data_IF_530964644642
#
_entry.id   IF_530964644642
#
_cell.length_a   1.000
_cell.length_b   1.000
_cell.length_c   1.000
_cell.angle_alpha   90.00
_cell.angle_beta   90.00
_cell.angle_gamma   90.00
#
_symmetry.space_group_name_H-M   'P 1'
#
loop_
_entity.id
_entity.type
_entity.pdbx_description
1 polymer ?
#
# COMPACT_ATOMS: atom_id res chain seq x y z
N UNK A 1 -28.80 -8.95 11.56
CA UNK A 1 -27.34 -9.09 11.71
C UNK A 1 -26.46 -8.86 10.30
N UNK A 2 -25.57 -8.94 9.94
CA UNK A 2 -24.46 -8.87 9.21
C UNK A 2 -24.03 -9.76 8.77
N UNK A 3 -23.82 -10.13 7.44
CA UNK A 3 -23.46 -11.62 6.90
C UNK A 3 -21.69 -11.29 6.87
N UNK A 4 -20.71 -11.35 7.71
CA UNK A 4 -19.50 -11.57 7.81
C UNK A 4 -18.70 -12.34 6.56
N UNK A 5 -19.18 -12.90 6.03
CA UNK A 5 -18.82 -13.46 4.41
C UNK A 5 -18.88 -12.17 3.23
N UNK A 6 -19.96 -12.08 3.77
CA UNK A 6 -20.09 -10.53 2.71
C UNK A 6 -18.71 -9.64 2.83
N UNK A 7 -18.26 -9.46 4.31
CA UNK A 7 -16.79 -9.25 4.45
C UNK A 7 -15.44 -9.59 4.45
N UNK A 8 -15.98 -10.91 4.17
CA UNK A 8 -14.78 -11.13 3.56
C UNK A 8 -14.22 -12.85 4.83
N UNK A 9 -15.00 -12.74 5.49
CA UNK A 9 -15.02 -13.92 6.97
C UNK A 9 -14.97 -15.09 6.33
N UNK A 10 -14.29 -16.47 5.91
CA UNK A 10 -14.02 -17.52 5.25
C UNK A 10 -13.54 -18.66 6.77
N UNK A 11 -13.30 -19.89 6.24
CA UNK A 11 -13.15 -20.91 7.14
C UNK A 11 -11.15 -21.17 7.88
N UNK A 12 -10.68 -20.36 7.01
CA UNK A 12 -9.08 -19.90 7.25
C UNK A 12 -9.47 -19.00 8.43
N UNK A 13 -10.29 -17.67 9.10
CA UNK A 13 -10.76 -17.04 9.83
C UNK A 13 -11.02 -17.64 10.65
N UNK A 14 -12.32 -18.36 10.48
CA UNK A 14 -13.01 -19.54 11.38
C UNK A 14 -12.04 -19.80 12.28
N UNK A 15 -11.26 -21.10 11.85
CA UNK A 15 -10.48 -21.98 12.08
C UNK A 15 -9.14 -21.79 13.17
N UNK A 16 -8.61 -19.93 12.74
CA UNK A 16 -8.03 -19.06 13.80
C UNK A 16 -8.76 -18.60 15.17
N UNK A 17 -9.92 -18.19 14.33
CA UNK A 17 -11.09 -17.64 15.72
C UNK A 17 -11.28 -18.61 16.59
N UNK A 18 -11.59 -19.90 16.44
CA UNK A 18 -11.64 -21.03 17.40
C UNK A 18 -10.89 -21.64 18.60
N UNK A 19 -9.54 -21.44 18.00
CA UNK A 19 -8.50 -21.17 19.05
C UNK A 19 -8.68 -20.54 20.24
N UNK A 20 -9.09 -19.07 20.00
CA UNK A 20 -9.05 -17.97 21.00
C UNK A 20 -10.40 -18.27 21.79
N UNK A 21 -11.64 -18.80 21.34
CA UNK A 21 -12.33 -19.20 21.92
C UNK A 21 -12.44 -20.19 23.58
N UNK A 22 -11.42 -21.03 23.83
CA UNK A 22 -11.00 -21.92 24.65
C UNK A 22 -10.98 -21.01 26.25
N UNK A 23 -11.01 -20.02 26.23
CA UNK A 23 -10.11 -19.23 27.00
C UNK A 23 -11.31 -17.98 28.01
N UNK A 24 -12.37 -19.29 28.26
CA UNK A 24 -13.82 -18.62 29.26
C UNK A 24 -14.50 -17.64 28.52
N UNK A 25 -13.62 -16.78 27.70
CA UNK A 25 -14.30 -15.26 27.66
C UNK A 25 -14.78 -15.18 25.67
N UNK A 26 -16.20 -15.16 25.69
CA UNK A 26 -16.83 -15.43 24.25
C UNK A 26 -16.13 -14.17 23.66
N UNK A 27 -15.64 -14.49 22.77
CA UNK A 27 -14.95 -13.14 21.81
C UNK A 27 -16.13 -13.08 20.28
N UNK A 28 -16.18 -12.14 20.01
CA UNK A 28 -17.14 -11.54 18.81
C UNK A 28 -16.07 -11.14 17.09
N UNK A 29 -16.03 -11.77 16.41
CA UNK A 29 -14.86 -11.65 15.24
C UNK A 29 -15.75 -10.11 14.79
N UNK A 30 -14.25 -9.50 14.59
CA UNK A 30 -15.14 -7.88 13.54
C UNK A 30 -13.76 -7.75 12.76
N UNK A 31 -14.04 -7.24 12.11
CA UNK A 31 -12.78 -6.53 10.60
C UNK A 31 -12.70 -4.99 10.71
N UNK A 32 -11.68 -4.99 11.28
CA UNK A 32 -11.30 -3.17 10.97
C UNK A 32 -11.58 -2.60 9.76
N UNK A 33 -12.78 -1.17 9.71
CA UNK A 33 -12.66 -0.79 8.90
C UNK A 33 -12.12 0.73 8.20
N UNK A 34 -11.93 1.62 9.58
CA UNK A 34 -11.02 2.05 9.33
C UNK A 34 -10.34 2.26 11.40
N UNK A 35 -9.27 3.50 10.96
CA UNK A 35 -8.51 3.92 11.75
C UNK A 35 -8.55 5.36 12.35
N UNK A 36 -8.97 6.15 12.91
CA UNK A 36 -8.97 7.38 13.10
C UNK A 36 -8.90 8.39 14.80
N UNK A 37 -8.01 9.19 14.88
CA UNK A 37 -7.99 9.92 15.84
C UNK A 37 -8.20 8.69 17.40
N UNK A 38 -6.66 7.71 17.43
CA UNK A 38 -6.62 6.60 18.32
C UNK A 38 -8.34 5.49 18.33
N UNK A 39 -9.08 5.67 17.82
CA UNK A 39 -10.50 5.17 17.92
C UNK A 39 -10.18 4.10 16.52
N UNK A 40 -10.78 2.82 16.67
CA UNK A 40 -10.86 1.61 15.60
C UNK A 40 -12.38 2.18 15.01
N UNK A 41 -12.81 2.08 14.15
CA UNK A 41 -14.36 1.50 13.64
C UNK A 41 -13.71 -0.18 13.21
N UNK A 42 -14.86 -0.89 13.65
CA UNK A 42 -14.91 -2.20 13.38
C UNK A 42 -16.24 -2.45 12.36
N UNK A 43 -16.38 -3.84 11.85
CA UNK A 43 -17.58 -4.23 11.13
C UNK A 43 -17.85 -5.64 11.95
N UNK A 44 -18.90 -5.77 12.43
CA UNK A 44 -19.05 -6.97 12.98
C UNK A 44 -20.11 -7.83 12.27
N UNK A 45 -21.11 -8.98 13.32
CA UNK A 45 -22.44 -8.90 12.54
C UNK A 45 -23.38 -8.57 13.19
N UNK A 46 -22.96 -7.68 14.36
CA UNK A 46 -23.91 -6.89 15.21
C UNK A 46 -23.93 -5.15 14.53
N UNK A 47 -23.09 -4.95 13.33
CA UNK A 47 -23.13 -3.68 12.63
C UNK A 47 -21.87 -3.11 12.75
N UNK A 48 -21.42 -1.48 13.15
CA UNK A 48 -20.41 -1.13 12.64
C UNK A 48 -19.98 -0.59 14.69
N UNK A 49 -19.08 -0.59 14.92
CA UNK A 49 -18.94 -0.04 16.17
C UNK A 49 -17.52 0.25 16.43
N UNK A 50 -17.34 1.02 17.30
CA UNK A 50 -16.00 2.11 17.61
C UNK A 50 -15.48 1.30 18.81
N UNK A 51 -14.29 0.78 18.35
CA UNK A 51 -13.45 -0.38 18.86
C UNK A 51 -11.95 0.56 19.53
N UNK A 52 -11.44 0.16 20.85
CA UNK A 52 -10.64 0.38 21.27
C UNK A 52 -9.50 -0.88 21.88
N UNK A 53 -8.02 -0.48 21.70
CA UNK A 53 -7.55 -1.78 22.28
C UNK A 53 -7.38 -2.01 23.42
N UNK A 54 -7.20 -3.23 24.10
CA UNK A 54 -7.26 -3.79 25.07
C UNK A 54 -5.99 -3.39 25.96
N UNK A 55 -6.06 -3.12 27.31
CA UNK A 55 -4.47 -2.66 28.22
C UNK A 55 -3.69 -4.20 28.13
N UNK A 56 -4.26 -5.24 27.66
CA UNK A 56 -3.38 -6.36 28.05
C UNK A 56 -2.53 -6.65 26.37
N UNK A 57 -4.18 -6.56 25.25
CA UNK A 57 -3.02 -6.04 24.23
C UNK A 57 -1.82 -5.28 23.80
N UNK A 58 -1.88 -4.03 24.34
CA UNK A 58 -1.16 -3.02 23.95
C UNK A 58 0.16 -3.33 24.90
N UNK A 59 0.37 -3.78 25.92
CA UNK A 59 1.46 -3.87 26.94
C UNK A 59 2.05 -5.43 25.88
N UNK A 60 1.10 -6.04 24.86
CA UNK A 60 1.70 -7.56 24.48
C UNK A 60 2.40 -7.79 23.57
N UNK A 61 2.01 -6.35 22.49
CA UNK A 61 2.33 -5.71 21.02
C UNK A 61 3.57 -5.43 21.61
N UNK A 62 4.73 -5.52 21.45
CA UNK A 62 6.20 -5.34 21.54
C UNK A 62 6.34 -4.22 19.97
N UNK A 63 5.78 -4.47 18.91
CA UNK A 63 6.23 -3.49 17.78
C UNK A 63 4.69 -3.39 16.81
N UNK A 64 5.23 -2.46 16.01
CA UNK A 64 4.09 -1.80 15.54
C UNK A 64 3.53 -2.21 14.51
N UNK A 65 3.80 -3.47 13.66
CA UNK A 65 3.45 -4.45 12.81
C UNK A 65 2.35 -5.13 13.22
N UNK A 66 2.40 -5.37 14.98
CA UNK A 66 1.48 -6.39 15.23
C UNK A 66 -0.17 -5.42 15.74
N UNK A 67 0.23 -4.57 16.21
CA UNK A 67 -1.49 -3.26 15.71
C UNK A 67 -2.49 -3.33 14.65
N UNK A 68 -3.63 -3.36 14.79
CA UNK A 68 -4.34 -3.69 14.02
C UNK A 68 -4.58 -3.03 12.99
N UNK A 69 -4.42 -2.84 11.85
CA UNK A 69 -4.63 -2.01 10.30
C UNK A 69 -5.59 -2.53 9.84
N UNK A 70 -6.47 -1.50 8.81
CA UNK A 70 -7.54 -1.80 8.16
C UNK A 70 -7.51 -2.98 7.27
N UNK A 71 -8.54 -3.43 7.59
CA UNK A 71 -8.91 -4.86 6.58
C UNK A 71 -8.34 -6.08 7.67
N UNK A 72 -8.01 -5.92 8.78
CA UNK A 72 -7.66 -7.02 9.33
C UNK A 72 -9.13 -7.22 10.13
N UNK A 73 -8.81 -8.82 10.40
CA UNK A 73 -9.97 -9.24 11.83
C UNK A 73 -9.26 -9.35 12.83
N UNK A 74 -10.06 -9.00 13.87
CA UNK A 74 -10.10 -9.07 15.43
C UNK A 74 -10.90 -9.73 16.07
N UNK A 75 -10.42 -10.33 17.57
CA UNK A 75 -11.57 -10.75 18.43
C UNK A 75 -12.01 -9.37 18.94
N UNK A 76 -13.07 -9.17 19.77
CA UNK A 76 -13.26 -8.15 20.29
C UNK A 76 -14.58 -8.84 21.10
N UNK A 77 -14.41 -7.65 22.72
CA UNK A 77 -15.91 -8.21 22.99
C UNK A 77 -16.74 -6.56 23.23
N UNK A 78 -17.81 -6.77 23.42
CA UNK A 78 -18.67 -5.44 23.63
C UNK A 78 -18.82 -4.96 25.01
N UNK A 79 -18.25 -3.64 24.93
CA UNK A 79 -18.90 -2.86 26.64
C UNK A 79 -20.08 -3.06 27.06
N UNK A 80 -20.46 -3.05 27.80
CA UNK A 80 -22.05 -3.26 28.66
C UNK A 80 -22.14 -1.82 28.23
N UNK A 81 -23.51 -1.48 27.96
CA UNK A 81 -24.15 0.35 27.89
C UNK A 81 -23.26 0.92 27.29
N UNK A 82 -22.23 0.59 25.82
CA UNK A 82 -21.75 1.53 25.07
C UNK A 82 -22.07 0.50 24.05
N UNK A 83 -22.31 1.82 22.82
CA UNK A 83 -21.67 0.88 21.68
C UNK A 83 -20.04 1.05 21.05
N UNK A 84 -19.32 0.54 22.39
CA UNK A 84 -17.83 0.20 21.81
C UNK A 84 -17.60 -0.89 22.02
N UNK A 85 -16.39 -1.54 21.73
CA UNK A 85 -15.83 -2.51 21.73
C UNK A 85 -14.89 -2.62 22.02
N UNK A 86 -13.96 -3.33 22.99
CA UNK A 86 -12.92 -3.92 23.53
C UNK A 86 -11.89 -5.21 22.41
N UNK A 87 -11.15 -4.68 21.48
CA UNK A 87 -10.31 -5.52 20.63
C UNK A 87 -8.86 -6.12 21.52
N UNK A 88 -9.10 -7.27 21.56
CA UNK A 88 -8.27 -8.21 22.39
C UNK A 88 -6.92 -9.07 21.52
N UNK A 89 -7.57 -8.90 20.50
CA UNK A 89 -6.29 -9.61 19.63
C UNK A 89 -6.44 -9.89 18.24
N UNK A 90 -5.61 -9.99 17.25
CA UNK A 90 -5.37 -9.56 15.64
C UNK A 90 -5.24 -10.97 15.17
N UNK A 91 -6.10 -11.55 14.41
CA UNK A 91 -6.09 -13.00 13.55
C UNK A 91 -5.19 -13.02 12.68
N UNK A 92 -4.29 -13.96 12.31
CA UNK A 92 -2.99 -14.03 11.04
C UNK A 92 -3.65 -13.50 10.02
N UNK A 93 -2.95 -12.67 9.31
CA UNK A 93 -3.36 -11.95 8.17
C UNK A 93 -2.72 -12.99 6.92
N UNK A 94 -3.90 -12.99 5.46
CA UNK A 94 -3.82 -13.56 4.53
C UNK A 94 -2.62 -12.77 3.59
N UNK A 95 -2.69 -11.54 3.84
CA UNK A 95 -1.94 -11.09 3.05
C UNK A 95 -1.92 -9.65 3.93
N UNK A 96 -0.50 -8.25 3.41
CA UNK A 96 0.20 -7.60 4.22
C UNK A 96 0.60 -6.70 3.45
N UNK A 97 0.15 -5.46 2.87
CA UNK A 97 0.95 -4.22 2.45
C UNK A 97 1.88 -3.22 3.75
N UNK A 98 2.79 -3.36 4.23
CA UNK A 98 2.94 -2.53 4.96
C UNK A 98 4.69 -2.09 4.17
N UNK A 99 5.23 -1.01 5.08
CA UNK A 99 6.00 0.11 4.84
C UNK A 99 7.25 -0.10 6.30
N UNK A 100 8.28 -0.31 6.02
CA UNK A 100 9.37 0.00 6.83
C UNK A 100 9.97 1.85 7.09
N UNK A 101 9.07 2.22 8.72
CA UNK A 101 9.72 3.69 8.50
C UNK A 101 11.03 4.14 8.97
N UNK A 102 11.27 4.48 8.45
CA UNK A 102 13.12 5.14 9.20
C UNK A 102 13.15 5.99 10.29
N UNK A 103 14.00 5.02 11.32
CA UNK A 103 14.79 5.53 12.12
C UNK A 103 15.31 5.08 13.19
N UNK A 104 15.60 5.02 14.61
CA UNK A 104 16.60 4.42 15.05
C UNK A 104 16.35 3.04 15.08
N UNK A 105 15.50 2.10 14.99
CA UNK A 105 15.26 1.14 14.69
C UNK A 105 14.51 1.07 13.49
N UNK A 106 14.35 0.20 12.27
CA UNK A 106 13.40 0.04 11.21
C UNK A 106 11.93 -0.80 11.73
N UNK A 107 11.00 0.26 11.49
CA UNK A 107 9.98 -0.65 12.25
C UNK A 107 8.89 -0.73 10.89
N UNK A 108 8.37 -2.27 11.15
CA UNK A 108 7.64 -2.07 9.90
C UNK A 108 6.05 -1.85 10.17
N UNK A 109 5.38 -1.16 9.53
CA UNK A 109 4.24 -0.71 9.64
C UNK A 109 3.17 -0.85 8.62
N UNK A 110 2.25 -1.68 9.11
CA UNK A 110 1.22 -2.08 8.24
C UNK A 110 0.51 -1.10 7.97
N UNK A 111 0.16 -1.44 6.27
CA UNK A 111 -0.84 0.06 5.42
C UNK A 111 -2.60 -0.78 5.67
N UNK A 112 -2.71 -1.87 4.81
CA UNK A 112 -3.26 -2.51 4.99
C UNK A 112 -3.36 -4.22 5.29
N UNK A 113 -4.74 -4.92 5.43
CA UNK A 113 -4.38 -6.49 5.34
C UNK A 113 -5.48 -7.17 5.03
N UNK A 114 -5.16 -8.67 4.55
CA UNK A 114 -6.31 -9.16 3.77
C UNK A 114 -7.01 -9.06 2.82
N UNK A 115 -6.13 -8.22 1.88
CA UNK A 115 -6.39 -7.50 0.54
C UNK A 115 -6.31 -9.22 -0.49
N UNK A 116 -7.03 -9.56 -1.14
CA UNK A 116 -6.95 -10.34 -2.04
C UNK A 116 -6.54 -10.19 -3.25
N UNK A 117 -6.53 -8.66 -3.96
CA UNK A 117 -6.44 -8.25 -5.56
C UNK A 117 -5.66 -7.18 -5.03
N UNK A 118 -4.13 -6.90 -5.35
CA UNK A 118 -4.16 -5.59 -5.60
C UNK A 118 -4.03 -5.26 -7.15
N UNK A 119 -4.12 -4.04 -7.50
CA UNK A 119 -4.24 -3.15 -9.09
C UNK A 119 -2.75 -1.93 -9.07
N UNK A 120 -2.04 -2.31 -9.81
CA UNK A 120 -1.32 -1.70 -9.84
C UNK A 120 -1.90 -0.63 -11.45
N UNK A 121 -2.36 1.02 -11.13
CA UNK A 121 -2.46 1.67 -11.82
C UNK A 121 -1.74 2.03 -12.27
N UNK A 122 -1.59 2.23 -13.65
CA UNK A 122 -0.86 3.27 -14.89
C UNK A 122 -1.35 3.60 -16.20
N UNK A 123 -0.40 4.66 -16.48
CA UNK A 123 -0.93 5.35 -17.92
C UNK A 123 -0.18 4.99 -18.91
N UNK A 124 -0.93 5.45 -19.88
CA UNK A 124 -0.12 5.15 -21.53
C UNK A 124 0.74 6.63 -21.59
N UNK A 125 1.39 7.68 -20.50
CA UNK A 125 1.86 8.83 -20.91
C UNK A 125 3.36 8.34 -20.20
N UNK A 126 3.84 9.28 -19.93
CA UNK A 126 5.21 9.39 -19.09
C UNK A 126 5.27 8.34 -17.61
N UNK A 127 4.01 7.96 -17.00
CA UNK A 127 4.01 7.50 -16.04
C UNK A 127 4.21 5.65 -16.75
N UNK A 128 4.11 5.44 -17.69
CA UNK A 128 4.62 4.13 -18.63
C UNK A 128 6.13 3.88 -18.58
N UNK A 129 6.77 2.83 -17.57
CA UNK A 129 7.65 2.13 -17.22
C UNK A 129 7.43 0.80 -16.86
N UNK A 130 8.30 0.18 -17.38
CA UNK A 130 8.02 -1.25 -17.29
C UNK A 130 8.91 -1.82 -16.30
N UNK A 131 9.73 -1.19 -16.15
CA UNK A 131 10.91 -1.37 -14.64
C UNK A 131 10.14 -1.30 -13.49
N UNK A 132 9.28 -0.10 -13.35
CA UNK A 132 8.84 0.10 -12.20
C UNK A 132 7.46 -0.79 -12.38
N UNK A 133 6.72 -1.01 -13.37
CA UNK A 133 5.47 -1.84 -13.25
C UNK A 133 6.39 -3.15 -12.67
N UNK A 134 7.31 -3.88 -13.43
CA UNK A 134 7.77 -5.55 -12.86
C UNK A 134 8.15 -5.13 -11.22
N UNK A 135 8.79 -3.83 -10.79
CA UNK A 135 9.29 -3.82 -8.94
C UNK A 135 7.72 -3.80 -8.36
N UNK A 136 6.91 -2.98 -8.53
CA UNK A 136 5.39 -3.02 -8.19
C UNK A 136 4.87 -4.44 -8.06
N UNK A 137 5.04 -5.14 -9.14
CA UNK A 137 3.99 -6.39 -9.23
C UNK A 137 4.89 -7.10 -8.12
N UNK A 138 6.44 -7.11 -7.88
CA UNK A 138 6.93 -8.05 -7.13
C UNK A 138 6.66 -7.55 -5.63
N UNK A 139 6.34 -6.26 -5.48
CA UNK A 139 6.24 -5.89 -3.50
C UNK A 139 4.48 -6.93 -3.23
N UNK A 140 3.58 -6.49 -5.06
CA UNK A 140 2.50 -7.20 -4.45
C UNK A 140 2.36 -8.66 -4.05
N UNK A 141 3.13 -9.60 -4.84
CA UNK A 141 3.71 -10.64 -4.65
C UNK A 141 4.08 -10.95 -3.28
N UNK A 142 4.99 -10.32 -2.72
CA UNK A 142 5.53 -10.43 -1.57
C UNK A 142 4.56 -10.19 -0.63
N UNK A 143 3.80 -9.44 -0.51
CA UNK A 143 2.34 -9.10 0.18
C UNK A 143 1.65 -10.17 0.46
N UNK A 144 1.45 -11.13 -0.44
CA UNK A 144 0.61 -12.28 -0.44
C UNK A 144 -0.78 -11.93 -1.63
N UNK A 145 -0.70 -10.80 -1.96
CA UNK A 145 -2.14 -10.45 -2.67
C UNK A 145 -1.54 -10.58 -3.71
N UNK A 146 -2.87 -10.82 -4.83
CA UNK A 146 -2.98 -11.64 -6.38
C UNK A 146 -2.70 -9.80 -6.85
N UNK A 147 -1.46 -10.29 -8.02
CA UNK A 147 -1.35 -8.75 -8.82
C UNK A 147 -2.66 -8.73 -10.00
N UNK A 148 -2.94 -7.29 -10.44
CA UNK A 148 -3.76 -7.62 -11.80
C UNK A 148 -3.29 -5.80 -12.41
N UNK A 149 -3.26 -5.35 -13.57
CA UNK A 149 -2.43 -4.32 -13.98
C UNK A 149 -3.91 -3.50 -14.67
N UNK A 150 -3.88 -2.40 -14.12
CA UNK A 150 -4.46 -1.67 -14.84
C UNK A 150 -4.11 -0.45 -15.88
N UNK A 151 -4.10 -0.03 -17.00
CA UNK A 151 -3.64 0.94 -17.83
C UNK A 151 -4.61 1.33 -18.18
N UNK A 152 -4.73 2.81 -17.49
CA UNK A 152 -5.53 3.83 -17.65
C UNK A 152 -5.02 5.23 -18.44
N UNK A 153 -6.25 5.58 -18.62
CA UNK A 153 -6.34 6.87 -19.66
C UNK A 153 -6.34 6.22 -20.88
N UNK A 154 -6.64 5.56 -21.38
CA UNK A 154 -6.65 4.78 -23.12
C UNK A 154 -7.58 5.98 -23.66
N UNK A 155 -8.01 6.39 -23.52
CA UNK A 155 -7.96 7.67 -24.57
C UNK A 155 -7.02 8.76 -24.91
N UNK A 156 -5.80 8.85 -24.54
CA UNK A 156 -5.35 8.89 -24.71
C UNK A 156 -4.23 8.37 -25.46
N UNK A 157 -4.37 7.32 -25.98
CA UNK A 157 -3.18 6.33 -26.96
C UNK A 157 -3.71 6.06 -27.51
N UNK A 158 -2.81 6.17 -28.99
CA UNK A 158 -3.14 5.39 -30.29
C UNK A 158 -3.64 4.41 -30.41
N UNK A 159 -2.24 3.74 -29.98
CA UNK A 159 -1.87 2.37 -30.08
C UNK A 159 -1.70 0.98 -28.77
N UNK A 160 -2.45 0.94 -27.94
CA UNK A 160 -2.81 0.77 -26.51
C UNK A 160 -2.31 -0.89 -26.95
N UNK A 161 -2.60 -1.57 -28.14
CA UNK A 161 -1.94 -2.75 -27.71
C UNK A 161 0.08 -3.16 -28.31
N UNK A 162 0.38 -2.36 -28.23
CA UNK A 162 1.45 -2.18 -28.03
C UNK A 162 1.75 -2.03 -26.41
N UNK A 163 1.88 -1.62 -26.01
CA UNK A 163 1.83 -1.08 -24.54
C UNK A 163 1.78 -2.12 -23.60
N UNK A 164 0.33 -3.05 -23.99
CA UNK A 164 -0.61 -4.12 -23.30
C UNK A 164 0.81 -5.32 -23.64
N UNK A 165 1.43 -5.75 -24.72
CA UNK A 165 2.19 -6.74 -25.21
C UNK A 165 3.71 -6.48 -24.51
N UNK A 166 3.96 -4.85 -24.51
CA UNK A 166 5.25 -4.86 -23.34
C UNK A 166 5.28 -4.96 -22.42
N UNK A 167 3.97 -5.02 -21.74
CA UNK A 167 3.50 -5.44 -20.05
C UNK A 167 3.40 -6.91 -20.20
N UNK A 168 2.60 -7.56 -20.96
CA UNK A 168 2.87 -9.27 -21.01
C UNK A 168 4.24 -9.53 -20.96
N UNK A 169 4.64 -9.15 -22.06
CA UNK A 169 6.06 -9.68 -22.08
C UNK A 169 6.83 -9.66 -20.14
N UNK A 170 6.83 -8.68 -19.72
CA UNK A 170 7.05 -8.39 -18.24
C UNK A 170 6.35 -9.04 -17.33
N UNK A 171 5.12 -9.62 -17.42
CA UNK A 171 4.05 -10.15 -16.30
C UNK A 171 3.34 -11.49 -16.76
N UNK A 172 4.03 -12.61 -17.31
CA UNK A 172 3.05 -13.34 -18.07
C UNK A 172 2.25 -13.94 -16.65
N UNK A 173 0.94 -14.20 -17.38
CA UNK A 173 -0.36 -14.39 -16.50
C UNK A 173 -0.84 -13.68 -15.30
N UNK A 174 -0.44 -12.61 -15.38
CA UNK A 174 -1.25 -11.15 -14.82
C UNK A 174 -2.31 -10.71 -15.57
N UNK A 175 -3.29 -10.70 -14.84
CA UNK A 175 -4.49 -9.83 -15.64
C UNK A 175 -4.03 -8.25 -15.77
N UNK A 176 -4.38 -7.92 -17.32
CA UNK A 176 -4.17 -6.54 -17.75
C UNK A 176 -5.37 -6.19 -18.12
N UNK A 177 -6.22 -4.94 -17.59
CA UNK A 177 -7.17 -4.41 -18.11
C UNK A 177 -6.77 -2.50 -18.46
N UNK A 178 -7.16 -2.57 -19.96
CA UNK A 178 -6.95 -1.15 -20.40
C UNK A 178 -8.47 -1.20 -20.18
N UNK A 179 -8.47 0.81 -19.56
CA UNK A 179 -9.65 1.65 -19.59
C UNK A 179 -9.20 3.12 -19.77
N UNK A 180 -10.39 3.85 -19.73
CA UNK A 180 -10.83 4.81 -19.43
C UNK A 180 -11.49 5.21 -18.56
N UNK A 181 -11.08 5.52 -17.03
CA UNK A 181 -11.59 5.95 -16.09
C UNK A 181 -12.51 7.60 -16.83
N UNK A 182 -12.24 8.24 -17.36
CA UNK A 182 -12.56 9.26 -17.60
C UNK A 182 -13.65 9.15 -18.91
N UNK A 183 -13.70 8.31 -19.81
CA UNK A 183 -14.86 8.19 -20.63
C UNK A 183 -15.58 6.80 -20.37
N UNK A 184 -15.51 6.45 -19.20
CA UNK A 184 -15.97 4.99 -17.94
C UNK A 184 -16.15 4.02 -19.65
N UNK A 185 -15.07 3.57 -19.65
CA UNK A 185 -14.97 2.69 -20.53
C UNK A 185 -14.23 1.31 -19.77
N UNK A 186 -14.35 0.39 -19.93
CA UNK A 186 -13.88 -0.76 -19.34
C UNK A 186 -13.76 -0.87 -18.02
N UNK A 187 -14.14 0.04 -16.92
CA UNK A 187 -13.89 -0.14 -15.79
C UNK A 187 -14.65 -0.53 -15.15
N UNK A 188 -15.44 -1.20 -15.79
CA UNK A 188 -16.53 -2.43 -15.46
C UNK A 188 -15.98 -4.09 -15.43
N UNK A 189 -14.45 -4.16 -16.18
CA UNK A 189 -14.00 -5.22 -16.03
C UNK A 189 -13.35 -5.48 -14.28
N UNK A 190 -13.40 -4.20 -13.69
CA UNK A 190 -13.10 -4.20 -12.52
C UNK A 190 -13.99 -5.43 -11.33
N UNK A 191 -14.90 -5.25 -11.93
CA UNK A 191 -16.22 -6.09 -11.14
C UNK A 191 -15.88 -7.22 -11.32
N UNK A 192 -14.62 -8.34 -11.85
CA UNK A 192 -14.90 -9.60 -12.24
C UNK A 192 -13.65 -10.16 -11.03
N UNK A 193 -12.95 -8.86 -10.15
CA UNK A 193 -12.23 -9.49 -9.29
C UNK A 193 -12.92 -8.67 -7.92
N UNK A 194 -14.54 -8.35 -7.68
CA UNK A 194 -14.92 -7.83 -6.61
C UNK A 194 -16.20 -8.74 -6.67
N UNK A 195 -15.70 -10.50 -6.48
CA UNK A 195 -16.83 -10.97 -5.65
C UNK A 195 -17.15 -10.59 -4.45
N UNK A 196 -17.99 -11.30 -3.78
CA UNK A 196 -18.88 -11.35 -2.34
C UNK A 196 -17.35 -11.70 -1.52
N UNK A 197 -17.42 -10.70 -0.66
CA UNK A 197 -15.89 -11.10 0.60
C UNK A 197 -14.52 -10.93 -0.43
N UNK A 198 -14.59 -10.30 -1.24
CA UNK A 198 -12.99 -9.73 -1.93
C UNK A 198 -12.52 -8.94 -1.58
N UNK A 199 -11.46 -8.24 -1.47
CA UNK A 199 -11.10 -6.83 -0.98
C UNK A 199 -10.46 -6.52 -2.10
N UNK A 200 -10.06 -5.27 -2.91
CA UNK A 200 -8.92 -5.23 -3.57
C UNK A 200 -8.52 -3.40 -3.09
N UNK A 201 -7.38 -3.39 -3.58
CA UNK A 201 -6.52 -2.07 -3.49
C UNK A 201 -5.80 -1.67 -4.54
N UNK A 202 -5.65 -0.09 -4.56
CA UNK A 202 -5.10 0.24 -6.17
C UNK A 202 -3.84 1.03 -5.08
N UNK A 203 -2.98 0.40 -6.14
CA UNK A 203 -1.38 0.96 -6.31
C UNK A 203 -0.88 1.82 -7.81
N UNK A 204 -0.18 3.09 -7.44
CA UNK A 204 0.08 3.52 -8.56
C UNK A 204 0.95 5.03 -8.55
N UNK A 205 1.02 5.50 -9.17
CA UNK A 205 1.46 7.41 -9.00
C UNK A 205 0.38 7.88 -8.93
N UNK A 206 0.75 9.23 -8.62
CA UNK A 206 -0.13 10.29 -7.79
C UNK A 206 -0.38 11.03 -9.70
N UNK A 207 -1.99 10.97 -10.01
CA UNK A 207 -2.55 11.03 -11.20
C UNK A 207 -2.20 10.24 -11.84
N UNK A 208 -2.79 9.21 -11.57
CA UNK A 208 -3.13 7.75 -12.43
C UNK A 208 -4.55 7.18 -13.03
N UNK A 209 -5.24 8.08 -11.87
CA UNK A 209 -6.52 8.12 -12.19
C UNK A 209 -7.17 7.03 -10.77
N UNK A 210 -6.39 6.46 -10.13
CA UNK A 210 -7.44 5.57 -9.29
C UNK A 210 -8.19 6.44 -8.61
N UNK A 211 -8.42 7.09 -7.97
CA UNK A 211 -9.49 8.18 -6.80
C UNK A 211 -10.96 8.15 -8.22
N UNK A 212 -10.61 8.73 -9.23
CA UNK A 212 -11.40 8.13 -10.32
C UNK A 212 -11.67 7.18 -10.45
N UNK A 213 -11.21 6.11 -10.87
CA UNK A 213 -11.67 4.40 -10.55
C UNK A 213 -12.64 4.31 -9.10
N UNK A 214 -11.95 4.43 -8.29
CA UNK A 214 -12.56 4.28 -7.26
C UNK A 214 -13.80 4.88 -6.65
N UNK A 215 -14.43 6.34 -7.21
CA UNK A 215 -15.46 6.90 -7.24
C UNK A 215 -16.21 5.99 -7.87
N UNK A 216 -16.33 5.47 -9.41
CA UNK A 216 -16.78 4.92 -10.03
C UNK A 216 -17.39 4.09 -9.52
N UNK A 217 -16.34 2.90 -8.82
CA UNK A 217 -16.82 1.41 -8.29
C UNK A 217 -18.00 1.95 -7.38
N UNK A 218 -17.62 2.92 -6.64
CA UNK A 218 -18.75 3.02 -5.11
C UNK A 218 -19.54 3.67 -5.03
N UNK A 219 -20.49 3.51 -6.33
CA UNK A 219 -21.36 4.59 -7.38
C UNK A 219 -21.40 6.34 -6.55
N UNK A 220 -20.15 6.89 -5.98
CA UNK A 220 -20.50 7.80 -5.31
C UNK A 220 -20.30 8.73 -6.03
N UNK A 221 -21.28 9.85 -6.50
CA UNK A 221 -20.84 11.16 -7.27
C UNK A 221 -19.44 11.72 -6.33
N UNK A 222 -18.90 11.62 -7.15
CA UNK A 222 -17.26 11.96 -6.80
C UNK A 222 -16.89 12.21 -5.44
N UNK A 223 -16.44 11.20 -5.03
CA UNK A 223 -15.79 11.61 -3.52
C UNK A 223 -14.52 12.64 -3.60
N UNK A 224 -15.05 13.88 -3.05
CA UNK A 224 -13.75 14.41 -2.90
C UNK A 224 -12.79 14.91 -3.31
N UNK A 225 -13.00 15.39 -4.97
CA UNK A 225 -11.60 16.17 -5.48
C UNK A 225 -10.94 17.42 -4.85
N UNK A 226 -11.91 17.92 -3.86
CA UNK A 226 -12.05 19.05 -3.22
C UNK A 226 -12.80 19.45 -1.50
N UNK A 227 -13.44 18.37 -1.01
CA UNK A 227 -13.98 18.78 0.41
C UNK A 227 -13.71 17.46 1.20
N UNK A 228 -12.30 17.80 2.00
CA UNK A 228 -12.50 18.36 3.69
C UNK A 228 -11.69 19.75 3.79
N UNK A 229 -12.29 20.61 2.68
CA UNK A 229 -11.67 22.15 3.37
C UNK A 229 -12.07 22.60 4.65
N UNK A 230 -11.15 23.44 5.07
CA UNK A 230 -11.24 24.20 6.08
C UNK A 230 -11.89 23.77 7.38
N UNK A 231 -11.12 23.44 8.47
CA UNK A 231 -11.55 24.43 9.63
C UNK A 231 -9.74 24.56 10.29
N UNK A 232 -9.61 25.40 10.42
CA UNK A 232 -8.73 26.24 11.34
C UNK A 232 -7.70 25.99 11.21
N UNK A 233 -6.04 26.57 10.99
CA UNK A 233 -5.12 26.98 11.73
C UNK A 233 -4.36 25.11 11.67
N UNK A 234 -3.39 25.03 10.56
CA UNK A 234 -2.08 24.71 10.79
C UNK A 234 -1.78 23.39 11.69
N UNK A 235 -0.87 22.59 10.37
CA UNK A 235 -0.17 21.21 11.05
C UNK A 235 -1.17 19.64 10.89
N UNK A 236 -0.62 19.06 10.76
CA UNK A 236 -0.86 17.54 10.63
C UNK A 236 -2.13 17.26 9.85
N UNK A 237 -1.90 17.23 8.10
CA UNK A 237 -3.51 16.21 7.39
C UNK A 237 -3.18 14.57 7.51
N UNK A 238 -3.92 14.25 8.41
CA UNK A 238 -4.22 12.97 9.10
C UNK A 238 -5.48 12.66 7.41
N UNK A 239 -4.20 11.59 7.00
CA UNK A 239 -4.77 10.75 5.78
C UNK A 239 -5.40 9.78 6.17
N UNK A 240 -7.00 9.88 5.61
CA UNK A 240 -7.56 9.06 6.16
C UNK A 240 -7.59 7.82 5.51
N UNK A 241 -7.46 6.14 6.58
CA UNK A 241 -7.09 5.07 5.52
C UNK A 241 -8.69 4.02 5.76
N UNK A 242 -9.83 3.55 4.93
CA UNK A 242 -10.75 3.58 4.99
C UNK A 242 -11.16 2.28 4.19
N UNK A 243 -12.01 0.81 4.32
CA UNK A 243 -12.35 0.27 3.91
C UNK A 243 -14.17 0.62 3.50
N UNK A 244 -14.48 0.36 2.29
CA UNK A 244 -15.73 0.67 1.70
C UNK A 244 -16.00 -0.45 1.25
N UNK A 245 -17.47 -0.72 1.44
CA UNK A 245 -18.39 -1.36 0.93
C UNK A 245 -18.91 -1.04 -0.80
N UNK A 246 -18.66 -1.99 -1.76
CA UNK A 246 -19.23 -1.73 -3.22
C UNK A 246 -20.36 -1.44 -2.79
N UNK A 247 -21.06 -1.20 -3.46
CA UNK A 247 -22.80 -0.77 -3.53
C UNK A 247 -23.46 -2.40 -4.39
N UNK A 248 -24.33 -2.91 -4.50
CA UNK A 248 -24.81 -4.02 -4.69
C UNK A 248 -24.35 -5.42 -4.41
N UNK A 249 -23.94 -5.93 -3.12
CA UNK A 249 -22.89 -7.40 -2.33
C UNK A 249 -21.99 -7.18 -3.49
N UNK A 250 -21.38 -6.14 -3.57
CA UNK A 250 -20.14 -6.38 -4.34
C UNK A 250 -19.01 -6.82 -3.22
N UNK A 251 -18.06 -6.89 -3.16
CA UNK A 251 -16.42 -6.74 -2.94
C UNK A 251 -16.40 -5.66 -2.37
N UNK A 252 -14.75 -5.07 -1.97
CA UNK A 252 -14.62 -4.09 -0.37
C UNK A 252 -13.41 -3.48 -1.17
N UNK A 253 -13.53 -1.95 -0.98
CA UNK A 253 -12.05 -1.30 -1.48
C UNK A 253 -11.49 -0.80 -0.72
N UNK A 254 -10.29 -1.09 -0.32
CA UNK A 254 -9.73 -0.06 0.87
C UNK A 254 -9.09 0.92 -0.03
N UNK A 255 -9.14 2.24 0.37
CA UNK A 255 -8.48 3.74 0.19
C UNK A 255 -7.55 3.70 1.16
N UNK A 256 -6.83 4.38 0.66
CA UNK A 256 -5.20 5.05 1.54
C UNK A 256 -4.37 5.99 0.83
N UNK A 257 -4.64 7.20 1.31
CA UNK A 257 -3.81 8.51 0.72
C UNK A 257 -2.25 8.37 0.88
N UNK A 258 -2.16 7.41 2.03
CA UNK A 258 -0.67 6.42 2.09
C UNK A 258 -0.04 5.99 1.30
N UNK A 259 -0.89 4.95 0.48
CA UNK A 259 -0.26 4.62 -0.72
C UNK A 259 0.94 4.85 -1.43
N UNK A 260 0.80 6.12 -1.62
CA UNK A 260 1.84 7.01 -2.23
C UNK A 260 3.18 7.39 -1.27
N UNK A 261 3.23 6.86 -0.33
CA UNK A 261 4.54 6.68 0.26
C UNK A 261 5.10 5.22 0.14
N UNK A 262 4.36 4.26 -0.18
CA UNK A 262 4.66 2.64 -0.77
C UNK A 262 5.33 2.92 -2.13
N UNK A 263 4.73 3.88 -2.69
CA UNK A 263 5.55 4.33 -3.87
C UNK A 263 6.58 4.85 -3.90
N UNK A 264 7.15 5.54 -3.21
CA UNK A 264 8.68 6.11 -3.02
C UNK A 264 9.52 4.88 -2.24
N UNK A 265 9.04 4.43 -1.38
CA UNK A 265 9.70 3.05 -0.74
C UNK A 265 10.20 1.71 -1.46
N UNK A 266 8.91 1.71 -2.56
CA UNK A 266 9.30 0.73 -3.70
C UNK A 266 10.28 1.31 -4.71
N UNK A 267 10.59 2.60 -4.96
CA UNK A 267 11.49 3.25 -5.94
C UNK A 267 12.63 3.17 -4.58
N UNK A 268 13.00 3.41 -3.61
CA UNK A 268 14.27 4.04 -2.90
C UNK A 268 14.78 2.49 -2.58
N UNK A 269 14.40 1.09 -1.81
CA UNK A 269 14.45 -0.26 -1.87
C UNK A 269 14.99 -0.71 -3.36
N UNK A 270 14.53 -0.45 -4.21
CA UNK A 270 15.25 -0.45 -5.65
C UNK A 270 16.60 0.19 -6.04
N UNK A 271 16.49 1.72 -5.70
CA UNK A 271 17.82 2.10 -5.81
C UNK A 271 19.04 1.02 -4.85
N UNK A 272 18.96 1.23 -3.76
CA UNK A 272 19.85 0.10 -3.09
C UNK A 272 20.00 -1.28 -3.44
N UNK A 273 18.64 -1.92 -4.69
CA UNK A 273 19.22 -2.96 -5.34
C UNK A 273 19.48 -3.08 -6.34
N UNK A 274 18.90 -1.42 -7.31
CA UNK A 274 19.80 -1.69 -8.52
C UNK A 274 21.73 -1.40 -9.13
N UNK A 275 21.63 -0.84 -7.57
CA UNK A 275 23.30 -0.48 -7.56
C UNK A 275 23.92 -0.95 -6.14
N UNK A 276 23.39 -2.04 -5.87
CA UNK A 276 23.77 -3.13 -4.84
C UNK A 276 25.03 -3.01 -4.95
N UNK A 277 25.94 -3.43 -6.36
CA UNK A 277 26.88 -3.33 -6.85
C UNK A 277 27.82 -2.39 -6.09
N UNK A 278 27.43 -1.03 -6.95
CA UNK A 278 27.94 0.47 -5.69
C UNK A 278 27.85 0.23 -4.43
N UNK A 279 26.99 0.16 -3.85
CA UNK A 279 26.66 0.15 -2.14
C UNK A 279 27.61 -1.30 -1.36
N UNK A 280 27.89 -2.20 -1.91
CA UNK A 280 29.18 -3.54 -1.47
C UNK A 280 30.61 -2.66 -1.61
N UNK A 281 30.30 -1.64 -2.64
CA UNK A 281 31.78 -1.02 -2.98
C UNK A 281 31.75 0.01 -2.51
N UNK A 282 30.72 0.50 -1.65
CA UNK A 282 30.95 1.60 -0.67
C UNK A 282 31.30 1.48 0.42
N UNK A 283 30.86 0.62 0.87
CA UNK A 283 31.52 0.03 2.35
C UNK A 283 32.86 -0.39 2.22
N UNK A 284 33.67 -0.04 1.23
CA UNK A 284 35.16 -0.32 1.78
C UNK A 284 35.49 1.04 0.77
N UNK A 285 35.08 2.06 1.13
CA UNK A 285 35.01 3.17 0.90
C UNK A 285 36.30 4.32 2.20
N UNK A 286 37.38 4.32 2.39
CA UNK A 286 38.26 5.18 3.12
C UNK A 286 37.15 5.83 4.54
N UNK A 287 36.37 6.55 3.71
CA UNK A 287 35.17 7.30 4.55
C UNK A 287 33.74 6.90 4.22
N UNK A 288 33.20 7.10 5.59
CA UNK A 288 31.40 6.60 5.75
C UNK A 288 30.49 7.38 4.81
N UNK A 289 31.39 8.68 4.81
CA UNK A 289 30.01 9.53 3.75
C UNK A 289 30.64 10.19 2.29
N UNK A 290 31.31 8.97 2.30
CA UNK A 290 32.32 9.30 0.45
C UNK A 290 30.46 9.37 -0.30
N UNK A 291 30.94 11.11 -0.91
CA UNK A 291 30.43 11.08 -2.33
C UNK A 291 30.15 9.97 -4.09
N UNK A 292 31.44 9.92 -3.95
CA UNK A 292 32.12 9.19 -4.73
C UNK A 292 32.18 9.85 -5.92
N UNK A 293 32.97 11.33 -5.62
CA UNK A 293 32.79 12.48 -6.65
C UNK A 293 34.55 12.75 -6.69
N UNK A 294 35.34 13.22 -5.29
CA UNK A 294 36.59 13.29 -5.47
C UNK A 294 37.39 12.94 -3.82
N UNK A 295 36.90 11.63 -3.31
CA UNK A 295 37.27 11.54 -2.21
C UNK A 295 38.53 10.61 -2.90
N UNK A 296 39.58 10.41 -1.54
CA UNK A 296 40.63 10.01 -1.83
C UNK A 296 40.57 8.28 -1.05
N UNK A 297 41.06 7.43 -2.33
CA UNK A 297 40.32 6.31 -1.53
C UNK A 297 39.15 5.81 -1.25
N UNK A 298 38.45 5.90 -2.64
CA UNK A 298 37.01 5.50 -2.85
C UNK A 298 36.92 4.08 -3.83
N UNK A 299 36.13 3.12 -3.11
CA UNK A 299 36.62 1.85 -3.57
C UNK A 299 35.73 1.78 -4.64
N UNK A 300 34.52 2.57 -4.90
CA UNK A 300 33.98 2.51 -6.03
C UNK A 300 34.61 3.10 -7.76
N UNK A 301 35.76 3.99 -7.10
CA UNK A 301 36.20 4.48 -8.36
C UNK A 301 37.68 3.33 -8.34
N UNK A 302 37.98 3.21 -7.42
CA UNK A 302 39.22 2.40 -7.89
C UNK A 302 38.54 0.80 -8.73
N UNK A 303 37.47 0.08 -8.16
CA UNK A 303 37.10 -0.60 -9.09
C UNK A 303 36.40 -0.10 -10.55
N UNK A 304 36.40 1.34 -10.82
CA UNK A 304 36.25 1.83 -12.56
C UNK A 304 37.61 1.94 -12.82
N UNK A 305 38.48 2.01 -12.67
CA UNK A 305 39.86 1.65 -12.61
C UNK A 305 39.94 0.63 -13.01
N UNK A 306 39.98 -0.48 -12.35
CA UNK A 306 40.08 -1.69 -12.10
C UNK A 306 39.52 -2.65 -13.26
N UNK A 307 38.20 -1.77 -14.01
CA UNK A 307 37.51 -2.16 -15.18
C UNK A 307 36.08 -2.59 -14.54
N UNK A 308 36.51 -3.20 -13.01
CA UNK A 308 35.26 -4.03 -12.50
C UNK A 308 34.10 -3.09 -12.86
N UNK A 309 33.79 -1.65 -12.42
CA UNK A 309 32.58 -1.34 -12.74
C UNK A 309 32.69 0.09 -14.03
N UNK A 310 31.96 -0.04 -14.55
CA UNK A 310 31.64 0.73 -15.82
C UNK A 310 31.49 2.00 -15.56
N UNK A 311 32.02 3.43 -15.46
CA UNK A 311 31.83 4.42 -15.44
C UNK A 311 30.54 5.30 -15.73
N UNK A 312 29.44 4.74 -16.41
CA UNK A 312 28.45 5.10 -17.10
C UNK A 312 27.76 4.81 -15.80
N UNK A 313 27.81 3.74 -15.01
CA UNK A 313 26.74 3.18 -13.55
C UNK A 313 27.02 3.96 -12.93
N UNK A 314 28.24 4.57 -12.51
CA UNK A 314 28.43 5.70 -11.25
C UNK A 314 27.87 6.67 -11.53
N UNK A 315 27.58 7.14 -12.96
CA UNK A 315 26.93 8.37 -13.38
C UNK A 315 26.01 8.11 -12.82
N UNK A 316 25.22 6.93 -13.31
CA UNK A 316 23.39 7.09 -13.18
C UNK A 316 23.11 6.62 -12.05
N UNK A 317 23.94 5.94 -10.77
CA UNK A 317 23.95 6.27 -9.47
C UNK A 317 23.35 7.96 -8.99
N UNK A 318 24.65 8.55 -9.39
CA UNK A 318 25.11 10.22 -8.81
C UNK A 318 23.83 10.95 -9.66
N UNK A 319 23.27 10.40 -10.61
CA UNK A 319 21.85 11.42 -11.03
C UNK A 319 20.87 10.66 -10.42
N UNK A 320 20.34 9.69 -9.85
CA UNK A 320 19.28 8.88 -9.54
C UNK A 320 19.11 9.44 -8.05
N UNK A 321 20.56 9.54 -7.35
CA UNK A 321 20.65 10.01 -5.63
C UNK A 321 20.02 11.09 -6.04
N UNK A 322 20.95 12.37 -6.78
CA UNK A 322 20.23 13.52 -7.02
C UNK A 322 19.45 13.62 -7.16
N UNK A 323 18.46 13.20 -8.03
CA UNK A 323 16.76 12.85 -8.64
C UNK A 323 16.21 13.07 -7.15
N UNK A 324 16.37 11.71 -6.74
CA UNK A 324 15.88 11.79 -4.94
C UNK A 324 16.22 12.92 -3.62
N UNK A 325 17.50 13.49 -3.60
CA UNK A 325 17.58 14.60 -2.88
C UNK A 325 16.92 15.36 -3.00
N UNK A 326 16.52 15.95 -4.27
CA UNK A 326 15.57 16.72 -5.14
C UNK A 326 14.18 16.82 -4.38
N UNK A 327 13.30 15.70 -4.80
CA UNK A 327 12.33 15.33 -4.07
C UNK A 327 12.49 15.48 -2.80
N UNK A 328 13.20 15.04 -1.64
CA UNK A 328 13.26 15.21 -0.09
C UNK A 328 12.91 16.90 0.06
N UNK A 329 14.11 17.22 -0.40
CA UNK A 329 14.55 18.83 0.04
C UNK A 329 13.02 19.52 -0.42
N UNK A 330 12.34 19.42 -1.66
CA UNK A 330 11.63 19.92 -2.52
C UNK A 330 10.05 20.09 -1.00
N UNK A 331 9.90 18.47 -0.83
CA UNK A 331 9.04 17.80 0.46
C UNK A 331 9.31 18.70 1.78
N UNK A 332 10.76 19.32 2.11
CA UNK A 332 11.04 19.63 3.79
C UNK A 332 10.79 20.88 3.59
N UNK A 333 11.17 21.78 2.23
CA UNK A 333 10.89 22.95 1.88
C UNK A 333 9.26 23.44 2.00
N UNK A 334 8.40 22.71 1.52
CA UNK A 334 7.17 22.56 1.69
C UNK A 334 6.31 22.44 2.35
N UNK A 335 6.83 21.91 3.43
CA UNK A 335 6.70 21.45 4.96
C UNK A 335 7.20 22.94 6.12
N UNK A 336 8.46 23.98 5.76
CA UNK A 336 8.85 25.03 6.62
C UNK A 336 8.29 26.51 5.80
N UNK A 337 7.73 26.22 5.00
CA UNK A 337 7.13 27.58 4.33
C UNK A 337 5.79 27.28 4.21
#
# INVERSE_FOLDING_TARGET
MIDLKKSGWDSFFENHFLKYNQQNTIYIPARITSFHRNLYSVLSECGELKGEISGKFRYQVQSIEKFPAVGDWVGVTKKEHEDKVIIHFVLPRKSCLSRKTPGVKTEEQVICANIDTSFLVTTFDRDFNLRRIERYLSFIWDSGANPAIILNKADLCTDVEIFVREVELISPGIPILCMSALEKSGVEQIYNFLKEGQTIVFLGSSGTGKSTIINYLLDAPKQATNTLRSDDKGRHTTSFRELFMVPGEKGMIIDSPGMREIQLWADEDIVEKTFADIEVLSQRCRFNDCSHTKEPGCAVKEAIEEGILEPKRLESYLKQKRELKGLSEKSEFAKKN
#
